data_IF_821167392374
#
_entry.id   IF_821167392374
#
_cell.length_a   1.000
_cell.length_b   1.000
_cell.length_c   1.000
_cell.angle_alpha   90.00
_cell.angle_beta   90.00
_cell.angle_gamma   90.00
#
_symmetry.space_group_name_H-M   'P 1'
#
loop_
_entity.id
_entity.type
_entity.pdbx_description
1 polymer ?
#
# COMPACT_ATOMS: atom_id res chain seq x y z
N UNK A 1 -63.35 9.76 6.15
CA UNK A 1 -64.60 9.02 5.98
C UNK A 1 -63.92 8.22 4.74
N UNK A 2 -63.78 6.74 4.82
CA UNK A 2 -63.89 5.54 6.10
C UNK A 2 -62.90 4.64 5.60
N UNK A 3 -62.44 3.71 6.18
CA UNK A 3 -61.80 2.35 5.97
C UNK A 3 -62.92 1.48 5.72
N UNK A 4 -62.32 0.06 4.62
CA UNK A 4 -62.81 -1.00 5.05
C UNK A 4 -62.75 -1.88 3.55
N UNK A 5 -61.88 -2.87 3.66
CA UNK A 5 -61.45 -4.01 4.40
C UNK A 5 -62.62 -5.14 3.89
N UNK A 6 -62.31 -5.59 2.55
CA UNK A 6 -62.82 -7.12 2.93
C UNK A 6 -62.75 -8.17 1.32
N UNK A 7 -62.53 -8.92 0.96
CA UNK A 7 -62.74 -10.13 -0.03
C UNK A 7 -62.03 -9.92 -0.45
N UNK A 8 -60.84 -10.93 -0.97
CA UNK A 8 -60.76 -12.37 -1.28
C UNK A 8 -61.31 -12.98 -2.65
N UNK A 9 -60.69 -12.71 -3.93
CA UNK A 9 -60.78 -13.36 -4.67
C UNK A 9 -59.46 -13.63 -5.53
N UNK A 10 -58.36 -14.81 -5.01
CA UNK A 10 -58.76 -15.93 -6.10
C UNK A 10 -57.28 -15.51 -7.18
N UNK A 11 -56.86 -17.08 -6.95
CA UNK A 11 -55.91 -16.92 -8.27
C UNK A 11 -54.47 -16.39 -8.50
N UNK A 12 -53.31 -17.24 -7.87
CA UNK A 12 -52.25 -17.97 -8.69
C UNK A 12 -51.98 -17.50 -9.93
N UNK A 13 -50.90 -16.27 -9.92
CA UNK A 13 -49.87 -16.15 -10.44
C UNK A 13 -48.33 -15.92 -9.58
N UNK A 14 -47.59 -17.70 -9.42
CA UNK A 14 -46.62 -17.07 -9.31
C UNK A 14 -45.10 -16.35 -9.92
N UNK A 15 -45.34 -14.73 -9.00
CA UNK A 15 -44.05 -14.26 -9.18
C UNK A 15 -43.07 -14.30 -8.30
N UNK A 16 -42.29 -15.55 -8.37
CA UNK A 16 -40.72 -15.35 -7.83
C UNK A 16 -40.09 -14.13 -8.34
N UNK A 17 -40.19 -13.44 -7.27
CA UNK A 17 -38.87 -12.38 -7.69
C UNK A 17 -38.67 -12.32 -6.30
N UNK A 18 -37.82 -13.30 -5.63
CA UNK A 18 -36.64 -12.82 -4.48
C UNK A 18 -36.13 -11.60 -5.26
N UNK A 19 -36.50 -10.49 -4.91
CA UNK A 19 -35.29 -9.20 -5.33
C UNK A 19 -34.23 -9.73 -4.40
N UNK A 20 -33.04 -10.29 -4.41
CA UNK A 20 -31.98 -9.79 -3.67
C UNK A 20 -31.66 -8.54 -3.43
N UNK A 21 -31.83 -8.13 -1.96
CA UNK A 21 -31.25 -6.89 -1.19
C UNK A 21 -29.63 -7.14 -1.79
N UNK A 22 -29.21 -6.11 -3.48
CA UNK A 22 -28.03 -6.35 -3.43
C UNK A 22 -27.04 -5.58 -2.51
N UNK A 23 -26.53 -6.52 -1.94
CA UNK A 23 -25.17 -5.62 -0.77
C UNK A 23 -24.63 -4.64 -1.93
N UNK A 24 -24.97 -3.33 -1.07
CA UNK A 24 -24.42 -2.11 -1.93
C UNK A 24 -22.68 -2.50 -1.64
N UNK A 25 -22.20 -2.54 -2.50
CA UNK A 25 -20.91 -2.85 -2.83
C UNK A 25 -20.33 -1.30 -2.26
N UNK A 26 -19.92 -1.27 -1.24
CA UNK A 26 -19.63 0.17 -1.24
C UNK A 26 -17.91 0.36 -1.86
N UNK A 27 -17.99 0.72 -2.94
CA UNK A 27 -16.61 0.46 -3.71
C UNK A 27 -16.02 1.59 -2.50
N UNK A 28 -14.82 0.31 -2.16
CA UNK A 28 -13.84 0.95 -1.25
C UNK A 28 -13.40 1.90 -1.94
N UNK A 29 -13.65 3.63 -1.46
CA UNK A 29 -13.10 4.96 -2.11
C UNK A 29 -11.45 4.20 -2.45
N UNK A 30 -10.73 4.67 -3.67
CA UNK A 30 -9.50 4.44 -3.59
C UNK A 30 -8.71 5.46 -2.74
N UNK A 31 -8.50 5.09 -1.40
CA UNK A 31 -7.75 6.47 -0.60
C UNK A 31 -6.52 6.26 -1.70
N UNK A 32 -6.34 6.89 -2.06
CA UNK A 32 -5.03 7.36 -2.72
C UNK A 32 -3.82 7.36 -1.86
N UNK A 33 -3.54 5.81 -1.23
CA UNK A 33 -1.92 5.94 -0.46
C UNK A 33 -1.09 6.94 -1.02
N UNK A 34 -1.13 8.25 -0.48
CA UNK A 34 -0.50 9.42 -0.46
C UNK A 34 0.60 9.31 -1.62
N UNK A 35 0.32 9.80 -2.38
CA UNK A 35 1.21 10.27 -3.86
C UNK A 35 3.05 11.06 -2.93
N UNK A 36 3.39 10.43 -1.67
CA UNK A 36 4.19 10.93 -1.26
C UNK A 36 4.98 10.40 -2.11
N UNK A 37 6.13 10.76 -2.78
CA UNK A 37 7.36 10.25 -3.81
C UNK A 37 8.00 9.33 -2.74
N UNK A 38 7.63 8.14 -3.17
CA UNK A 38 8.54 7.01 -1.92
C UNK A 38 9.65 6.61 -3.70
N UNK A 39 10.22 6.02 -2.73
CA UNK A 39 11.68 5.58 -3.83
C UNK A 39 11.31 4.58 -4.44
N UNK A 40 11.79 4.02 -5.35
CA UNK A 40 10.47 3.10 -6.57
C UNK A 40 11.68 1.88 -6.11
N UNK A 41 11.23 0.83 -6.12
CA UNK A 41 11.17 -0.36 -5.19
C UNK A 41 12.94 -0.90 -5.36
N UNK A 42 12.81 -0.40 -7.13
CA UNK A 42 14.69 -0.52 -7.17
C UNK A 42 15.77 -0.19 -6.30
N UNK A 43 15.70 1.43 -6.13
CA UNK A 43 16.48 1.94 -5.57
C UNK A 43 16.49 1.63 -3.99
N UNK A 44 15.30 1.10 -3.31
CA UNK A 44 15.78 0.23 -2.24
C UNK A 44 16.29 -0.65 -2.24
N UNK A 45 16.20 -1.63 -3.00
CA UNK A 45 17.31 -2.27 -3.44
C UNK A 45 18.03 -2.18 -3.67
N UNK A 46 18.58 -1.31 -4.46
CA UNK A 46 20.13 -1.07 -4.66
C UNK A 46 20.72 -0.58 -3.33
N UNK A 47 19.83 0.10 -2.35
CA UNK A 47 20.39 0.77 -1.14
C UNK A 47 20.60 -0.63 0.08
N UNK A 48 19.97 -1.77 -0.22
CA UNK A 48 20.01 -2.88 0.58
C UNK A 48 21.65 -3.57 -0.04
N UNK A 49 21.48 -3.57 -1.11
CA UNK A 49 22.71 -4.11 -1.88
C UNK A 49 24.06 -3.45 -1.56
N UNK A 50 24.17 -2.22 -1.47
CA UNK A 50 25.53 -1.46 -0.81
C UNK A 50 26.05 -1.70 -0.08
N UNK A 51 24.47 -1.61 1.47
CA UNK A 51 24.83 -2.06 2.58
C UNK A 51 25.20 -3.35 2.75
N UNK A 52 25.03 -4.02 1.90
CA UNK A 52 25.59 -5.53 2.23
C UNK A 52 26.92 -5.26 1.42
N UNK A 53 27.16 -4.92 0.69
CA UNK A 53 28.97 -4.51 0.32
C UNK A 53 29.57 -3.60 1.08
N UNK A 54 29.31 -2.61 1.80
CA UNK A 54 29.90 -1.59 2.33
C UNK A 54 29.95 -2.12 4.36
N UNK A 55 29.08 -2.74 5.13
CA UNK A 55 29.07 -3.24 6.16
C UNK A 55 29.40 -4.82 6.62
N UNK A 56 29.34 -5.42 5.39
CA UNK A 56 29.62 -7.05 5.34
C UNK A 56 28.41 -7.49 5.48
N UNK A 57 27.34 -7.07 5.92
CA UNK A 57 25.82 -7.77 6.31
C UNK A 57 25.37 -8.71 5.39
N UNK A 58 24.71 -9.61 6.11
CA UNK A 58 24.01 -10.53 4.69
C UNK A 58 22.78 -9.46 4.48
N UNK A 59 22.98 -9.93 3.01
CA UNK A 59 21.75 -8.74 2.31
C UNK A 59 20.22 -9.48 2.40
N UNK A 60 20.04 -10.91 2.98
CA UNK A 60 18.67 -11.42 3.26
C UNK A 60 18.44 -10.36 4.98
N UNK A 61 19.53 -10.05 5.60
CA UNK A 61 18.69 -9.12 6.80
C UNK A 61 19.10 -7.92 7.15
N UNK A 62 19.56 -7.14 5.37
CA UNK A 62 18.85 -6.25 5.56
C UNK A 62 17.18 -5.81 4.85
N UNK A 63 16.41 -5.03 5.54
CA UNK A 63 15.84 -4.93 5.34
C UNK A 63 15.28 -3.06 5.27
N UNK A 64 14.44 -2.75 4.08
CA UNK A 64 14.23 -1.23 3.93
C UNK A 64 13.33 -1.33 4.77
N UNK A 65 13.39 -0.35 5.71
CA UNK A 65 12.08 0.01 6.92
C UNK A 65 11.66 0.90 6.30
N UNK A 66 11.87 1.88 5.76
CA UNK A 66 11.24 3.28 5.53
C UNK A 66 11.71 4.02 4.14
N UNK A 67 11.26 4.48 2.98
CA UNK A 67 11.83 5.52 2.42
C UNK A 67 11.43 6.63 2.03
N UNK A 68 11.24 7.54 2.01
CA UNK A 68 11.07 9.30 1.58
C UNK A 68 12.00 9.96 0.62
N UNK A 69 11.34 11.06 0.04
CA UNK A 69 12.03 11.37 -1.00
C UNK A 69 12.74 12.87 -0.17
N UNK A 70 14.12 12.76 -0.49
CA UNK A 70 14.76 14.24 0.01
C UNK A 70 15.35 14.85 -0.75
N UNK A 71 14.48 15.98 -1.17
CA UNK A 71 14.70 17.30 -2.15
C UNK A 71 14.34 16.78 -3.21
N UNK A 72 14.75 17.02 -4.76
CA UNK A 72 14.65 17.28 -5.91
C UNK A 72 14.07 15.80 -6.10
N UNK A 73 15.76 15.31 -6.35
CA UNK A 73 16.13 13.98 -7.19
C UNK A 73 16.82 13.13 -6.24
N UNK A 74 16.32 13.03 -5.18
CA UNK A 74 17.10 12.12 -3.99
C UNK A 74 16.38 11.28 -3.49
N UNK A 75 16.23 10.02 -3.00
CA UNK A 75 15.82 9.27 -2.29
C UNK A 75 16.52 9.19 -1.03
N UNK A 76 15.97 9.10 0.51
CA UNK A 76 16.32 8.30 1.42
C UNK A 76 15.74 7.14 1.62
N UNK A 77 16.56 6.28 1.78
CA UNK A 77 15.90 5.11 2.36
C UNK A 77 16.88 4.26 3.78
N UNK A 78 15.56 4.36 4.55
CA UNK A 78 16.17 3.52 6.21
C UNK A 78 16.34 2.03 6.01
N UNK A 79 17.37 1.78 6.15
CA UNK A 79 17.51 0.02 6.46
C UNK A 79 17.89 -0.02 7.84
N UNK A 80 17.43 -2.08 8.06
CA UNK A 80 17.57 -2.25 9.31
C UNK A 80 19.01 -3.71 8.98
N UNK A 81 19.65 -3.49 9.77
CA UNK A 81 20.39 -4.70 9.63
C UNK A 81 20.92 -5.23 10.89
N UNK A 82 20.18 -6.76 11.31
CA UNK A 82 20.15 -7.42 12.31
C UNK A 82 20.23 -6.94 13.82
N UNK A 83 18.85 -5.52 13.52
CA UNK A 83 19.00 -5.00 15.13
C UNK A 83 19.79 -3.65 14.77
N UNK A 84 20.55 -3.47 14.17
CA UNK A 84 21.36 -1.71 13.45
C UNK A 84 20.60 -1.33 12.79
N UNK A 85 20.86 0.19 12.76
CA UNK A 85 19.82 1.19 11.35
C UNK A 85 20.83 1.94 10.87
N UNK A 86 20.25 1.98 9.21
CA UNK A 86 21.53 2.47 8.83
C UNK A 86 20.66 3.20 7.38
N UNK A 87 21.66 4.82 7.05
CA UNK A 87 20.44 5.58 5.96
C UNK A 87 21.07 5.54 4.98
N UNK A 88 20.21 5.37 3.73
CA UNK A 88 21.13 5.31 2.24
C UNK A 88 20.58 6.51 1.82
N UNK A 89 21.44 7.46 1.08
CA UNK A 89 20.85 8.55 0.26
C UNK A 89 21.09 8.11 -0.49
N UNK A 90 20.02 7.75 -2.10
CA UNK A 90 20.46 7.72 -3.50
C UNK A 90 19.74 8.70 -4.41
N UNK A 91 20.18 8.77 -5.15
CA UNK A 91 20.04 9.87 -6.67
C UNK A 91 18.14 9.42 -7.01
N UNK A 92 17.74 9.88 -7.83
CA UNK A 92 16.66 9.47 -8.73
C UNK A 92 17.43 8.47 -10.01
N UNK A 93 18.99 8.93 -10.34
CA UNK A 93 19.50 8.04 -11.34
C UNK A 93 20.25 6.75 -10.63
N UNK A 94 19.93 6.54 -9.15
CA UNK A 94 20.63 4.82 -8.84
C UNK A 94 21.98 5.41 -8.08
N UNK A 95 22.38 6.37 -8.13
CA UNK A 95 23.89 6.56 -7.63
C UNK A 95 23.89 6.69 -6.43
N UNK A 96 24.34 5.83 -4.94
CA UNK A 96 24.32 6.32 -3.71
C UNK A 96 25.41 7.30 -3.14
N UNK A 97 24.55 8.49 -3.21
CA UNK A 97 25.48 9.46 -2.12
C UNK A 97 26.26 9.26 -1.35
N UNK A 98 24.63 8.84 -0.41
CA UNK A 98 25.90 8.88 1.20
C UNK A 98 25.14 7.16 2.00
N UNK A 99 25.81 6.65 2.69
CA UNK A 99 25.50 5.32 3.36
C UNK A 99 26.14 5.05 4.81
N UNK A 100 25.58 5.38 5.59
CA UNK A 100 26.09 5.60 6.75
C UNK A 100 24.96 4.41 8.14
N UNK A 101 25.54 3.74 9.00
CA UNK A 101 24.82 3.44 9.91
C UNK A 101 24.47 4.61 10.77
N UNK A 102 23.77 3.93 11.54
CA UNK A 102 22.53 5.75 12.61
C UNK A 102 22.84 5.05 13.71
#
# INVERSE_FOLDING_TARGET
>A
MTESKSGWAVALVAFVALGLTGCTASKPQPTVRSAGTTAPADLQLLCASEASTRFGANRDTILPVSSSQEGSNRYRVDLTMAGESAVCVISDTGIVESLQKV
#
